data_IF_375568473632
#
_entry.id   IF_375568473632
#
_cell.length_a   1.000
_cell.length_b   1.000
_cell.length_c   1.000
_cell.angle_alpha   90.00
_cell.angle_beta   90.00
_cell.angle_gamma   90.00
#
_symmetry.space_group_name_H-M   'P 1'
#
loop_
_entity.id
_entity.type
_entity.pdbx_description
1 polymer ?
#
# COMPACT_ATOMS: atom_id res chain seq x y z
N UNK A 1 -36.55 3.91 23.74
CA UNK A 1 -36.09 2.57 22.52
C UNK A 1 -35.11 2.24 21.78
N UNK A 2 -34.56 1.45 22.21
CA UNK A 2 -33.61 0.34 21.96
C UNK A 2 -32.96 0.18 20.82
N UNK A 3 -31.39 0.51 20.83
CA UNK A 3 -30.73 -0.39 19.85
C UNK A 3 -31.08 -0.07 17.91
N UNK A 4 -30.13 0.01 17.49
CA UNK A 4 -28.97 -0.66 17.04
C UNK A 4 -27.20 -0.19 16.32
N UNK A 5 -26.64 -0.38 17.07
CA UNK A 5 -25.27 -0.68 17.04
C UNK A 5 -24.87 -1.76 15.56
N UNK A 6 -24.38 -1.61 14.26
CA UNK A 6 -24.06 -2.35 13.72
C UNK A 6 -22.75 -2.28 13.08
N UNK A 7 -21.94 -2.91 14.36
CA UNK A 7 -20.73 -3.40 14.13
C UNK A 7 -20.44 -4.03 12.59
N UNK A 8 -19.71 -3.66 11.48
CA UNK A 8 -19.61 -4.51 10.44
C UNK A 8 -18.67 -5.99 10.36
N UNK A 9 -19.09 -7.25 10.40
CA UNK A 9 -17.90 -7.84 10.92
C UNK A 9 -17.61 -8.19 9.23
N UNK A 10 -16.75 -8.35 8.83
CA UNK A 10 -16.18 -8.82 7.61
C UNK A 10 -15.49 -9.97 8.09
N UNK A 11 -15.98 -11.04 6.85
CA UNK A 11 -15.18 -12.34 6.85
C UNK A 11 -14.02 -12.10 6.24
N UNK A 12 -13.23 -12.06 6.18
CA UNK A 12 -11.63 -12.59 5.76
C UNK A 12 -11.83 -13.99 4.77
N UNK A 13 -12.42 -14.65 3.98
CA UNK A 13 -12.48 -15.65 3.44
C UNK A 13 -10.81 -16.02 2.46
N UNK A 14 -10.29 -16.65 3.26
CA UNK A 14 -8.32 -16.72 2.86
C UNK A 14 -9.02 -17.92 1.94
N UNK A 15 -8.45 -17.17 0.73
CA UNK A 15 -8.34 -18.18 -0.57
C UNK A 15 -7.11 -18.29 -0.57
N UNK A 16 -6.27 -19.57 -0.53
CA UNK A 16 -4.96 -19.94 -0.51
C UNK A 16 -5.08 -19.82 -2.19
N UNK A 17 -4.20 -19.47 -2.77
CA UNK A 17 -3.33 -19.68 -4.30
C UNK A 17 -2.38 -19.97 -4.07
N UNK A 18 -1.97 -21.75 -4.15
CA UNK A 18 -0.32 -22.46 -4.23
C UNK A 18 0.19 -21.63 -5.25
N UNK A 19 1.01 -20.91 -5.60
CA UNK A 19 1.41 -20.59 -7.19
C UNK A 19 2.84 -21.24 -6.43
N UNK A 20 2.86 -22.66 -7.26
CA UNK A 20 4.41 -23.50 -7.38
C UNK A 20 5.27 -22.89 -8.30
N UNK A 21 6.35 -22.01 -7.40
CA UNK A 21 7.54 -21.27 -8.41
C UNK A 21 8.56 -22.17 -8.04
N UNK A 22 8.85 -23.18 -9.31
CA UNK A 22 10.23 -24.48 -9.07
C UNK A 22 11.05 -23.24 -9.01
N UNK A 23 12.26 -23.83 -8.44
CA UNK A 23 13.53 -23.57 -7.94
C UNK A 23 14.37 -22.07 -7.68
N UNK A 24 13.76 -21.28 -6.86
CA UNK A 24 14.65 -20.91 -6.33
C UNK A 24 15.49 -21.26 -5.49
N UNK A 25 16.56 -20.93 -4.35
CA UNK A 25 17.29 -21.14 -3.37
C UNK A 25 15.84 -20.41 -1.93
N UNK A 26 15.83 -21.38 -1.42
CA UNK A 26 14.79 -20.77 0.04
C UNK A 26 15.24 -19.48 0.26
N UNK A 27 14.64 -18.66 0.41
CA UNK A 27 15.30 -17.03 1.03
C UNK A 27 16.28 -17.32 2.31
N UNK A 28 16.28 -17.06 3.04
CA UNK A 28 17.12 -17.03 4.23
C UNK A 28 16.07 -15.93 5.07
N UNK A 29 15.11 -16.69 5.63
CA UNK A 29 14.12 -15.71 6.74
C UNK A 29 15.67 -15.69 8.06
N UNK A 30 15.25 -13.78 8.05
CA UNK A 30 15.76 -13.27 9.49
C UNK A 30 14.78 -12.57 10.44
N UNK A 31 14.58 -12.94 11.59
CA UNK A 31 14.23 -12.74 12.40
C UNK A 31 13.89 -11.44 12.87
N UNK A 32 13.14 -10.45 12.75
CA UNK A 32 12.98 -8.94 13.74
C UNK A 32 12.33 -9.12 14.71
N UNK A 33 12.83 -8.31 15.44
CA UNK A 33 11.99 -8.22 17.08
C UNK A 33 11.93 -6.40 17.34
N UNK A 34 10.96 -5.52 18.14
CA UNK A 34 11.04 -4.40 18.23
C UNK A 34 12.19 -4.16 19.04
N UNK A 35 12.56 -4.73 20.34
CA UNK A 35 14.09 -4.72 21.26
C UNK A 35 14.99 -5.69 20.56
N UNK A 36 14.95 -6.54 19.42
CA UNK A 36 16.08 -7.50 19.32
C UNK A 36 15.98 -8.40 20.02
N UNK A 37 16.60 -9.52 19.98
CA UNK A 37 17.06 -10.88 20.84
C UNK A 37 17.71 -10.47 22.27
N UNK A 38 17.70 -11.20 22.81
CA UNK A 38 17.89 -11.64 24.02
C UNK A 38 19.60 -12.06 23.94
N UNK A 39 20.19 -12.93 23.47
CA UNK A 39 21.30 -13.57 22.98
C UNK A 39 22.45 -12.84 21.77
N UNK A 40 23.27 -12.72 21.90
CA UNK A 40 24.28 -12.21 21.28
C UNK A 40 25.27 -12.78 20.72
N UNK A 41 25.42 -12.53 18.79
CA UNK A 41 25.23 -11.37 17.83
C UNK A 41 23.92 -11.40 17.95
N UNK A 42 22.81 -10.54 17.44
CA UNK A 42 21.51 -10.12 17.13
C UNK A 42 21.90 -10.46 15.14
N UNK A 43 21.92 -11.59 14.79
CA UNK A 43 22.75 -11.97 13.39
C UNK A 43 20.84 -12.31 12.60
N UNK A 44 19.76 -12.28 13.73
CA UNK A 44 18.28 -12.57 13.04
C UNK A 44 18.37 -14.61 12.79
N UNK A 45 19.31 -15.36 12.92
CA UNK A 45 18.79 -16.58 12.91
C UNK A 45 17.84 -17.35 13.58
N UNK A 46 17.27 -16.71 14.41
CA UNK A 46 16.50 -17.30 15.31
C UNK A 46 16.00 -16.22 16.24
N UNK A 47 14.83 -16.46 16.37
CA UNK A 47 14.07 -15.05 17.55
C UNK A 47 14.82 -14.56 18.81
N UNK A 48 15.66 -15.83 19.23
CA UNK A 48 16.50 -15.36 20.73
C UNK A 48 17.43 -14.21 20.09
N UNK A 49 18.12 -14.62 18.76
CA UNK A 49 19.07 -13.50 17.98
C UNK A 49 18.57 -12.62 17.09
N UNK A 50 17.09 -12.29 16.99
CA UNK A 50 16.55 -11.22 16.55
C UNK A 50 17.38 -10.26 16.45
N UNK A 51 17.11 -9.81 15.14
CA UNK A 51 18.00 -8.32 14.90
C UNK A 51 16.67 -7.13 15.78
N UNK A 52 17.13 -5.83 16.06
CA UNK A 52 16.30 -5.34 16.44
C UNK A 52 15.62 -4.03 15.30
N UNK A 53 15.44 -3.16 15.37
CA UNK A 53 14.63 -2.53 14.59
C UNK A 53 15.95 -1.43 13.76
N UNK A 54 16.65 -0.69 14.49
CA UNK A 54 17.74 0.32 13.99
C UNK A 54 18.93 -1.17 13.10
N UNK A 55 18.89 -2.25 13.57
CA UNK A 55 19.61 -3.14 12.63
C UNK A 55 18.95 -3.78 11.76
N UNK A 56 17.49 -4.10 11.43
CA UNK A 56 16.63 -4.03 10.43
C UNK A 56 17.00 -3.09 9.27
N UNK A 57 16.99 -1.64 9.65
CA UNK A 57 17.06 -0.52 9.01
C UNK A 57 18.43 -0.59 8.09
N UNK A 58 19.70 -0.64 9.05
CA UNK A 58 20.95 -0.79 8.26
C UNK A 58 20.67 -2.06 7.17
N UNK A 59 20.21 -3.07 7.72
CA UNK A 59 20.84 -4.54 6.76
C UNK A 59 19.89 -3.92 5.67
N UNK A 60 18.43 -3.57 5.37
CA UNK A 60 17.79 -2.91 4.49
C UNK A 60 18.56 -1.90 3.98
N UNK A 61 19.14 -0.95 4.24
CA UNK A 61 20.09 -0.31 3.00
C UNK A 61 21.08 -0.94 2.66
N UNK A 62 22.06 -1.46 3.15
CA UNK A 62 23.14 -2.26 2.85
C UNK A 62 22.83 -3.15 1.34
N UNK A 63 23.02 -2.50 0.32
CA UNK A 63 22.75 -3.37 -1.15
C UNK A 63 23.09 -4.54 -1.66
N UNK A 64 24.37 -5.62 -0.45
CA UNK A 64 24.60 -6.80 -0.96
C UNK A 64 23.80 -7.68 -0.22
N UNK A 65 22.75 -7.21 0.68
CA UNK A 65 21.66 -8.23 1.21
C UNK A 65 21.06 -8.51 0.27
N UNK A 66 20.34 -9.81 -0.46
CA UNK A 66 19.49 -10.26 -1.55
C UNK A 66 19.14 -11.73 -0.74
N UNK A 67 17.62 -12.11 -1.67
CA UNK A 67 17.23 -13.19 -1.35
C UNK A 67 17.13 -13.67 0.20
N UNK A 68 16.42 -12.37 0.52
CA UNK A 68 16.20 -12.56 2.37
C UNK A 68 15.01 -12.13 2.63
N UNK A 69 14.15 -12.63 3.50
CA UNK A 69 12.93 -12.44 4.20
C UNK A 69 12.71 -12.26 5.79
N UNK A 70 12.46 -10.82 5.57
CA UNK A 70 12.29 -10.52 7.21
C UNK A 70 11.31 -10.75 7.62
N UNK A 71 11.60 -11.48 9.02
CA UNK A 71 10.13 -11.91 9.70
C UNK A 71 10.10 -11.06 10.87
N UNK A 72 8.94 -10.20 10.58
CA UNK A 72 9.05 -8.89 11.92
C UNK A 72 7.65 -9.73 12.82
N UNK A 73 8.34 -9.42 13.99
CA UNK A 73 7.45 -9.67 15.07
C UNK A 73 6.20 -8.78 15.41
N UNK A 74 5.11 -8.89 15.85
CA UNK A 74 4.45 -8.07 16.56
C UNK A 74 4.88 -7.05 17.01
N UNK A 75 4.63 -5.21 16.44
CA UNK A 75 4.96 -4.28 17.32
C UNK A 75 5.02 -3.14 15.62
N UNK A 76 5.82 -1.71 17.01
CA UNK A 76 5.81 -0.52 16.09
C UNK A 76 7.10 -0.31 15.71
N UNK A 77 7.83 -0.60 14.36
CA UNK A 77 8.96 -0.22 13.80
C UNK A 77 9.09 1.14 13.09
N UNK A 78 9.22 2.42 13.55
CA UNK A 78 9.09 3.82 13.35
C UNK A 78 10.94 4.06 12.46
N UNK A 79 10.98 4.50 11.50
CA UNK A 79 11.96 5.49 10.64
C UNK A 79 12.33 6.25 12.09
N UNK A 80 13.62 6.76 11.74
CA UNK A 80 14.29 7.89 12.80
C UNK A 80 15.30 8.81 11.64
N UNK A 81 14.93 10.28 11.48
CA UNK A 81 15.63 11.35 10.95
C UNK A 81 17.37 10.88 10.75
N UNK A 82 18.39 10.53 10.46
CA UNK A 82 19.95 10.21 10.23
C UNK A 82 20.03 11.60 9.68
N UNK A 83 21.58 12.14 10.03
CA UNK A 83 21.80 13.18 9.11
C UNK A 83 22.44 13.59 8.00
N UNK A 84 21.87 12.08 7.30
CA UNK A 84 22.40 11.97 6.06
C UNK A 84 21.25 11.05 4.64
N UNK A 85 19.95 11.58 5.04
CA UNK A 85 18.76 11.34 4.22
C UNK A 85 17.86 10.57 5.02
N UNK A 86 16.36 10.72 3.80
CA UNK A 86 15.44 9.72 4.16
C UNK A 86 15.80 8.25 4.76
N UNK A 87 15.01 8.21 6.09
CA UNK A 87 15.24 6.28 6.05
C UNK A 87 14.16 5.94 6.25
N UNK A 88 13.95 4.76 5.54
CA UNK A 88 12.91 4.41 4.63
C UNK A 88 13.13 2.60 5.03
N UNK A 89 11.85 2.07 4.77
CA UNK A 89 12.37 0.52 4.76
C UNK A 89 12.57 0.23 3.25
N UNK A 90 13.26 0.38 3.16
CA UNK A 90 14.15 -0.18 1.72
C UNK A 90 14.00 -1.69 1.03
N UNK A 91 13.29 -1.90 0.01
CA UNK A 91 13.16 -3.06 -0.75
C UNK A 91 13.09 -3.51 -1.95
N UNK A 92 14.03 -4.09 -2.54
CA UNK A 92 14.47 -4.70 -3.58
C UNK A 92 14.75 -6.10 -4.08
N UNK A 93 14.77 -6.33 -5.26
CA UNK A 93 14.77 -7.92 -5.78
C UNK A 93 15.51 -8.67 -4.34
N UNK A 94 14.65 -9.93 -4.46
CA UNK A 94 14.66 -10.85 -3.48
C UNK A 94 14.62 -10.28 -1.98
N UNK A 95 14.49 -9.33 -1.62
CA UNK A 95 14.48 -8.67 -0.10
C UNK A 95 13.02 -8.44 0.00
N UNK A 96 12.59 -9.31 0.95
CA UNK A 96 10.64 -9.34 1.56
C UNK A 96 10.79 -8.85 3.10
N UNK A 97 9.76 -8.46 3.11
CA UNK A 97 9.09 -8.09 4.59
C UNK A 97 7.69 -9.40 4.96
N UNK A 98 7.54 -9.71 6.17
CA UNK A 98 6.26 -10.28 6.50
C UNK A 98 6.15 -9.88 7.67
N UNK A 99 4.98 -8.93 8.00
CA UNK A 99 4.53 -9.06 9.56
C UNK A 99 3.22 -10.20 9.79
N UNK A 100 3.29 -10.09 11.50
CA UNK A 100 2.20 -11.15 12.12
C UNK A 100 2.82 -12.19 12.60
N UNK A 101 3.93 -12.12 13.19
CA UNK A 101 4.09 -12.86 14.11
C UNK A 101 4.20 -12.46 15.88
N UNK A 102 4.39 -13.75 15.90
CA UNK A 102 4.73 -13.39 17.82
C UNK A 102 6.05 -13.37 18.25
N UNK A 103 6.80 -14.19 17.69
CA UNK A 103 8.19 -14.34 17.62
C UNK A 103 8.54 -15.86 18.40
N UNK A 104 8.16 -16.58 17.68
CA UNK A 104 8.19 -18.05 18.21
C UNK A 104 7.94 -18.91 17.10
N UNK A 105 7.66 -18.64 16.30
CA UNK A 105 7.03 -19.35 14.91
C UNK A 105 8.76 -19.77 14.35
N UNK A 106 8.40 -21.20 13.81
CA UNK A 106 9.91 -22.28 12.48
C UNK A 106 9.20 -22.03 11.59
N UNK A 107 8.25 -21.43 10.86
CA UNK A 107 7.67 -21.05 9.72
C UNK A 107 7.04 -20.00 9.29
N UNK A 108 7.00 -19.57 8.41
CA UNK A 108 6.09 -18.30 7.97
C UNK A 108 4.43 -18.57 7.53
N UNK A 109 3.98 -19.63 7.90
CA UNK A 109 2.65 -20.05 7.42
C UNK A 109 1.91 -19.74 9.09
N UNK A 110 2.74 -20.20 10.59
CA UNK A 110 2.68 -20.18 11.49
C UNK A 110 2.02 -18.44 11.78
N UNK A 111 2.01 -17.64 11.01
CA UNK A 111 2.08 -15.96 10.97
C UNK A 111 0.59 -15.51 11.54
N UNK A 112 0.05 -15.00 12.46
CA UNK A 112 -1.54 -14.25 12.56
C UNK A 112 -1.06 -12.87 12.38
N UNK A 113 -1.16 -12.15 11.30
CA UNK A 113 -1.19 -10.70 11.04
C UNK A 113 -2.36 -10.05 11.71
N UNK A 114 -3.36 -10.75 12.18
CA UNK A 114 -4.38 -9.77 12.69
C UNK A 114 -4.49 -10.02 14.50
N UNK A 115 -3.97 -10.92 15.05
CA UNK A 115 -3.54 -11.46 15.96
C UNK A 115 -1.79 -10.17 16.64
N UNK A 116 -1.20 -10.27 16.04
CA UNK A 116 0.58 -10.29 16.02
C UNK A 116 0.61 -8.98 14.97
N UNK A 117 0.23 -7.66 15.41
CA UNK A 117 -0.19 -6.45 14.44
C UNK A 117 1.54 -5.66 14.06
N UNK A 118 1.98 -5.79 13.20
CA UNK A 118 3.50 -5.42 12.65
C UNK A 118 2.99 -3.71 11.88
N UNK A 119 3.96 -3.19 12.17
CA UNK A 119 3.49 -1.83 12.25
C UNK A 119 4.71 -1.27 11.41
N UNK A 120 4.77 -0.92 10.28
CA UNK A 120 6.31 -0.10 9.71
C UNK A 120 5.83 1.56 9.82
N UNK A 121 6.55 2.69 10.43
CA UNK A 121 6.02 4.23 10.75
C UNK A 121 6.64 4.89 10.06
N UNK A 122 6.61 5.78 9.65
CA UNK A 122 6.62 7.31 8.49
C UNK A 122 7.33 8.03 9.98
N UNK A 123 7.10 7.88 11.60
CA UNK A 123 6.69 8.64 12.47
C UNK A 123 6.76 9.86 11.96
N UNK A 124 6.03 10.58 11.09
CA UNK A 124 6.13 11.92 10.94
C UNK A 124 7.23 12.67 10.08
N UNK A 125 8.10 11.91 10.13
CA UNK A 125 9.49 12.17 9.84
C UNK A 125 10.39 12.21 8.66
N UNK A 126 9.21 11.44 7.65
CA UNK A 126 9.91 10.85 6.63
C UNK A 126 9.34 11.36 5.16
N UNK A 127 10.18 11.38 3.78
CA UNK A 127 9.44 11.37 2.56
C UNK A 127 8.26 10.35 2.25
N UNK A 128 8.92 8.95 2.54
CA UNK A 128 8.75 7.52 2.12
C UNK A 128 8.38 6.53 3.74
N UNK A 129 7.62 5.97 4.20
CA UNK A 129 7.78 4.95 5.51
C UNK A 129 8.52 3.79 4.63
N UNK A 130 7.85 3.55 3.45
CA UNK A 130 8.44 2.41 2.50
C UNK A 130 9.41 2.42 0.96
N UNK A 131 10.32 2.63 0.72
CA UNK A 131 10.92 2.54 -0.70
C UNK A 131 11.19 1.40 -1.62
N UNK A 132 10.59 1.26 -2.81
CA UNK A 132 10.76 0.10 -3.80
C UNK A 132 11.91 0.20 -4.61
N UNK A 133 12.63 -0.20 -4.58
CA UNK A 133 13.63 -0.06 -5.75
C UNK A 133 13.75 -0.45 -7.19
N UNK A 134 14.05 0.08 -8.08
CA UNK A 134 14.05 0.32 -9.46
C UNK A 134 14.27 -1.55 -10.06
N UNK A 135 15.48 -1.39 -9.36
CA UNK A 135 15.35 -3.80 -9.58
C UNK A 135 14.10 -4.55 -9.00
N UNK A 136 13.62 -4.16 -8.35
CA UNK A 136 12.65 -4.86 -7.58
C UNK A 136 11.56 -5.48 -8.19
N UNK A 137 11.21 -7.02 -8.24
CA UNK A 137 10.43 -7.95 -9.02
C UNK A 137 9.57 -8.34 -8.68
N UNK A 138 8.60 -9.65 -8.55
CA UNK A 138 7.67 -10.33 -8.18
C UNK A 138 8.17 -11.09 -6.74
N UNK A 139 9.46 -10.77 -6.66
CA UNK A 139 10.16 -11.90 -5.24
C UNK A 139 10.36 -10.70 -4.20
N UNK A 140 10.13 -9.58 -4.56
CA UNK A 140 10.06 -8.32 -4.05
C UNK A 140 8.75 -7.78 -3.10
N UNK A 141 8.46 -9.08 -1.49
CA UNK A 141 7.47 -8.61 -0.91
C UNK A 141 7.41 -8.15 0.12
N UNK A 142 5.84 -7.56 0.10
CA UNK A 142 5.49 -6.95 1.48
C UNK A 142 4.27 -7.49 1.63
N UNK A 143 4.55 -8.10 3.02
CA UNK A 143 2.90 -8.84 3.23
C UNK A 143 2.62 -9.15 4.62
N UNK A 144 1.38 -8.41 5.27
CA UNK A 144 0.58 -8.29 6.39
C UNK A 144 1.39 -7.43 7.76
N UNK A 145 1.62 -6.34 6.94
CA UNK A 145 1.89 -5.12 7.80
C UNK A 145 0.80 -4.19 7.95
N UNK A 146 0.87 -2.54 8.95
CA UNK A 146 0.77 -1.88 8.58
C UNK A 146 1.35 -0.56 7.73
N UNK A 147 1.54 0.07 6.87
CA UNK A 147 1.91 1.23 6.36
C UNK A 147 1.46 2.19 6.66
N UNK A 148 2.24 3.28 8.11
CA UNK A 148 1.72 4.30 8.51
C UNK A 148 2.18 5.69 9.07
N UNK A 149 1.93 6.96 8.86
CA UNK A 149 1.95 7.88 9.64
C UNK A 149 3.74 8.58 8.65
N UNK A 150 3.83 7.90 7.53
CA UNK A 150 4.73 8.73 6.72
C UNK A 150 4.20 9.89 6.14
N UNK A 151 5.32 10.75 5.62
CA UNK A 151 4.25 12.48 5.73
C UNK A 151 5.38 13.20 4.60
N UNK A 152 4.92 13.20 3.44
CA UNK A 152 6.04 13.27 2.26
C UNK A 152 5.74 15.15 2.10
N UNK A 153 4.29 15.89 2.65
CA UNK A 153 4.06 17.21 2.33
C UNK A 153 5.06 18.43 2.32
N UNK A 154 6.10 17.99 2.95
CA UNK A 154 7.12 19.59 3.62
C UNK A 154 8.45 18.71 2.69
N UNK A 155 8.35 18.32 2.10
CA UNK A 155 9.61 18.52 1.25
C UNK A 155 9.66 18.72 -0.16
N UNK A 156 10.99 18.70 -0.85
CA UNK A 156 11.08 18.99 -1.98
C UNK A 156 10.54 18.20 -3.38
N UNK A 157 10.03 19.16 -4.28
CA UNK A 157 9.15 18.40 -5.31
C UNK A 157 9.33 17.19 -5.66
N UNK A 158 11.15 16.34 -5.48
CA UNK A 158 11.66 14.97 -5.87
C UNK A 158 11.51 14.59 -4.71
N UNK A 159 11.17 14.92 -4.01
CA UNK A 159 10.51 13.68 -2.43
C UNK A 159 9.03 14.28 -1.87
N UNK A 160 8.29 14.66 -2.61
CA UNK A 160 6.95 15.27 -1.99
C UNK A 160 5.76 14.18 -2.79
N UNK A 161 6.29 12.83 -2.63
CA UNK A 161 5.01 11.74 -2.99
C UNK A 161 5.15 10.26 -2.46
N UNK A 162 4.31 9.70 -2.47
CA UNK A 162 4.35 8.19 -1.89
C UNK A 162 4.83 8.27 0.03
N UNK A 163 3.90 8.84 0.60
CA UNK A 163 3.96 8.97 2.21
C UNK A 163 4.00 7.48 2.53
N UNK A 164 3.05 6.40 2.15
CA UNK A 164 3.61 5.45 2.82
C UNK A 164 4.65 4.65 2.14
N UNK A 165 4.18 4.46 0.61
CA UNK A 165 4.86 3.66 -0.28
C UNK A 165 5.66 4.86 -1.29
N UNK A 166 7.04 4.70 -1.75
CA UNK A 166 6.83 5.43 -3.26
C UNK A 166 7.76 4.12 -3.94
N UNK A 167 7.31 4.08 -5.17
CA UNK A 167 7.79 2.89 -6.13
C UNK A 167 8.30 3.56 -7.66
N UNK A 168 9.77 3.42 -7.80
CA UNK A 168 10.23 4.76 -8.81
C UNK A 168 11.05 2.65 -9.69
N UNK A 169 10.29 2.91 -11.14
CA UNK A 169 10.07 1.82 -11.51
C UNK A 169 10.52 -0.09 -10.35
N UNK A 170 10.34 -1.07 -11.20
CA UNK A 170 10.40 -2.09 -10.33
C UNK A 170 8.68 -3.00 -10.15
N UNK A 171 8.72 -3.87 -9.69
CA UNK A 171 7.47 -5.09 -9.47
C UNK A 171 7.05 -5.42 -8.77
N UNK A 172 6.89 -4.93 -7.20
CA UNK A 172 7.01 -5.64 -6.09
C UNK A 172 5.18 -6.51 -5.91
N UNK A 173 5.04 -7.50 -5.19
CA UNK A 173 4.04 -8.05 -4.51
C UNK A 173 3.96 -7.34 -3.58
N UNK A 174 2.58 -6.56 -3.16
CA UNK A 174 2.37 -5.96 -1.61
C UNK A 174 0.77 -6.76 -1.25
N UNK A 175 0.65 -7.18 -0.44
CA UNK A 175 -0.56 -8.23 0.35
C UNK A 175 -1.11 -8.15 1.64
N UNK A 176 -2.27 -8.08 1.96
CA UNK A 176 -2.43 -8.33 3.17
C UNK A 176 -2.15 -7.08 4.29
N UNK A 177 -1.71 -5.93 3.48
CA UNK A 177 -1.41 -4.63 4.21
C UNK A 177 -2.33 -3.92 4.05
N UNK A 178 -1.98 -2.75 5.17
CA UNK A 178 -3.00 -1.31 5.34
C UNK A 178 -2.12 -0.50 5.19
N UNK A 179 -2.73 0.68 4.70
CA UNK A 179 -1.96 1.95 4.40
C UNK A 179 -2.82 3.07 5.02
N UNK A 180 -2.31 3.38 6.57
CA UNK A 180 -2.85 4.45 7.25
C UNK A 180 -2.75 5.56 7.75
N UNK A 181 -3.23 6.40 7.63
CA UNK A 181 -2.46 7.89 7.54
C UNK A 181 -1.71 8.33 6.89
N UNK A 182 -0.99 8.14 5.40
CA UNK A 182 -0.02 8.56 5.05
C UNK A 182 -0.70 9.91 4.49
N UNK A 183 0.47 10.69 4.19
CA UNK A 183 0.29 12.12 3.97
C UNK A 183 1.49 12.24 2.83
N UNK A 184 0.86 12.78 1.45
CA UNK A 184 2.20 13.61 0.36
C UNK A 184 1.34 14.65 -0.66
N UNK A 185 1.93 15.06 -1.44
CA UNK A 185 1.23 15.78 -2.24
C UNK A 185 0.86 15.02 -3.23
N UNK A 186 1.53 14.08 -3.68
CA UNK A 186 0.98 12.82 -4.72
C UNK A 186 1.01 11.33 -4.33
N UNK A 187 -0.13 10.70 -4.49
CA UNK A 187 0.09 9.19 -3.58
C UNK A 187 -0.22 9.13 -2.06
N UNK A 188 -0.85 9.70 -1.38
CA UNK A 188 -1.04 9.58 0.12
C UNK A 188 -0.24 8.35 0.89
N UNK A 189 -0.75 7.76 0.40
CA UNK A 189 -0.30 6.64 0.58
C UNK A 189 0.53 5.97 -0.08
N UNK A 190 0.30 5.22 -1.79
CA UNK A 190 1.24 4.92 -2.92
C UNK A 190 1.24 6.01 -3.82
N UNK A 191 2.71 5.57 -4.16
CA UNK A 191 2.86 6.71 -5.52
C UNK A 191 3.84 5.49 -6.32
N UNK A 192 3.54 5.81 -7.59
CA UNK A 192 3.98 4.79 -8.58
C UNK A 192 4.34 5.20 -9.66
N UNK A 193 5.71 5.37 -10.38
CA UNK A 193 6.28 6.06 -11.49
C UNK A 193 6.81 4.74 -11.74
N UNK A 194 6.42 4.38 -13.24
CA UNK A 194 7.02 3.11 -13.93
C UNK A 194 7.26 1.69 -13.77
N UNK A 195 6.66 1.87 -12.50
CA UNK A 195 6.43 0.70 -11.76
C UNK A 195 5.57 -0.37 -12.69
N UNK A 196 5.39 -1.71 -12.23
CA UNK A 196 4.34 -2.64 -12.20
C UNK A 196 4.16 -3.54 -11.23
N UNK A 197 3.07 -2.84 -9.84
CA UNK A 197 3.11 -3.56 -9.01
C UNK A 197 2.21 -4.13 -8.99
N UNK A 198 1.83 -5.08 -8.23
CA UNK A 198 0.86 -6.24 -7.75
C UNK A 198 0.30 -6.00 -6.27
N UNK A 199 -0.99 -5.29 -6.12
CA UNK A 199 -1.55 -5.68 -4.82
C UNK A 199 -2.61 -5.79 -4.25
N UNK A 200 -2.76 -7.01 -3.17
CA UNK A 200 -3.68 -7.90 -3.06
C UNK A 200 -4.16 -8.11 -2.14
N UNK A 201 -5.03 -8.00 -1.45
CA UNK A 201 -5.97 -7.65 -0.25
C UNK A 201 -5.21 -7.10 0.91
N UNK A 202 -5.60 -5.07 0.25
CA UNK A 202 -4.72 -4.15 0.76
C UNK A 202 -5.81 -2.99 0.99
N UNK A 203 -5.90 -2.46 2.04
CA UNK A 203 -6.63 -1.16 2.48
C UNK A 203 -5.83 0.32 2.74
N UNK A 204 -6.58 0.80 1.86
CA UNK A 204 -6.01 2.24 2.18
C UNK A 204 -7.34 2.98 2.59
N UNK A 205 -6.33 3.33 4.22
CA UNK A 205 -8.04 4.42 4.62
C UNK A 205 -6.71 5.52 5.65
N UNK A 206 -7.88 6.82 6.03
CA UNK A 206 -7.30 7.62 6.63
C UNK A 206 -6.25 8.83 5.65
N UNK A 207 -5.84 8.50 4.35
CA UNK A 207 -4.64 8.68 3.51
C UNK A 207 -5.04 9.92 3.13
N UNK A 208 -3.79 10.71 2.83
CA UNK A 208 -4.38 12.21 2.73
C UNK A 208 -3.14 12.96 1.51
N UNK A 209 -3.72 13.31 0.35
CA UNK A 209 -3.09 13.77 -0.82
C UNK A 209 -4.27 14.94 -1.11
N UNK A 210 -3.02 16.06 -2.54
CA UNK A 210 -3.28 16.81 -3.22
C UNK A 210 -3.79 16.03 -4.64
N UNK A 211 -3.12 14.91 -4.65
CA UNK A 211 -3.79 14.37 -5.86
C UNK A 211 -3.48 12.72 -5.37
N UNK A 212 -4.37 11.37 -5.40
CA UNK A 212 -4.14 10.64 -5.34
C UNK A 212 -3.96 10.36 -3.92
N UNK A 213 -5.01 9.77 -3.14
CA UNK A 213 -4.84 9.66 -1.92
C UNK A 213 -4.59 8.18 -1.13
N UNK A 214 -5.45 7.80 -1.89
CA UNK A 214 -4.57 6.15 -1.88
C UNK A 214 -3.59 5.79 -2.62
N UNK A 215 -3.65 5.97 -3.99
CA UNK A 215 -2.73 5.31 -4.91
C UNK A 215 -2.74 6.34 -6.02
N UNK A 216 -1.60 7.02 -6.46
CA UNK A 216 -1.38 7.66 -7.80
C UNK A 216 -0.33 6.43 -8.61
N UNK A 217 -0.73 6.71 -10.02
CA UNK A 217 0.16 6.35 -10.48
C UNK A 217 0.65 7.31 -12.03
N UNK A 218 1.76 7.46 -12.20
CA UNK A 218 2.02 8.35 -13.34
C UNK A 218 2.10 7.85 -14.50
N UNK A 219 3.08 6.63 -14.71
CA UNK A 219 3.69 5.81 -15.82
C UNK A 219 3.65 4.51 -15.29
N UNK A 220 3.86 2.97 -16.60
CA UNK A 220 3.60 1.83 -16.21
C UNK A 220 2.30 1.07 -16.12
N UNK A 221 2.29 0.11 -15.33
CA UNK A 221 1.53 -0.74 -14.51
C UNK A 221 0.49 -0.79 -13.58
N UNK A 222 -0.79 -1.08 -12.67
CA UNK A 222 -0.71 -1.62 -11.83
C UNK A 222 -2.00 -2.90 -11.72
N UNK A 223 -1.76 -3.91 -10.99
CA UNK A 223 -2.85 -4.75 -10.81
C UNK A 223 -3.22 -4.54 -9.18
N UNK A 224 -4.64 -4.06 -8.81
CA UNK A 224 -5.43 -3.91 -7.85
C UNK A 224 -6.05 -4.87 -7.93
N UNK A 225 -5.98 -6.02 -6.98
CA UNK A 225 -6.56 -7.00 -6.40
C UNK A 225 -7.44 -7.44 -5.11
N UNK A 226 -8.93 -6.91 -5.01
CA UNK A 226 -9.42 -7.25 -3.89
C UNK A 226 -8.96 -6.09 -2.67
N UNK A 227 -8.72 -5.28 -3.33
CA UNK A 227 -8.33 -3.51 -2.53
C UNK A 227 -9.70 -2.97 -2.39
N UNK A 228 -9.55 -2.20 -0.70
CA UNK A 228 -10.22 -1.56 -0.59
C UNK A 228 -9.84 -0.09 -0.25
N UNK A 229 -10.15 1.17 -1.16
CA UNK A 229 -10.07 2.42 -1.06
C UNK A 229 -11.15 2.99 -0.22
N UNK A 230 -10.90 3.59 1.10
CA UNK A 230 -11.99 3.78 2.16
C UNK A 230 -11.03 5.74 2.26
N UNK A 231 -12.28 6.05 2.30
CA UNK A 231 -12.19 7.67 3.42
C UNK A 231 -13.62 7.79 4.25
N UNK A 232 -13.05 7.68 5.40
CA UNK A 232 -13.66 8.74 6.35
C UNK A 232 -14.05 9.87 6.59
N UNK A 233 -13.05 11.10 6.48
CA UNK A 233 -12.42 12.08 6.76
C UNK A 233 -13.25 13.12 5.94
N UNK A 234 -13.44 14.38 7.21
CA UNK A 234 -13.71 15.36 6.62
C UNK A 234 -12.53 16.28 6.20
N UNK A 235 -11.38 15.70 6.28
CA UNK A 235 -9.96 16.49 6.02
C UNK A 235 -9.91 16.47 4.29
N UNK A 236 -9.78 17.56 3.34
CA UNK A 236 -9.84 18.73 2.59
C UNK A 236 -8.42 18.58 1.45
N UNK A 237 -8.83 17.08 0.83
CA UNK A 237 -7.86 16.30 -0.01
C UNK A 237 -8.45 16.49 -1.39
N UNK A 238 -7.42 17.45 -2.42
CA UNK A 238 -8.50 17.21 -3.33
C UNK A 238 -8.42 16.09 -4.81
N UNK A 239 -7.57 15.23 -4.05
CA UNK A 239 -7.58 13.89 -5.29
C UNK A 239 -8.22 13.13 -4.36
N UNK A 240 -8.79 12.16 -5.87
CA UNK A 240 -9.54 10.86 -5.50
C UNK A 240 -8.21 10.19 -4.94
N UNK A 241 -9.24 8.78 -5.02
CA UNK A 241 -8.68 7.64 -4.07
C UNK A 241 -7.65 6.83 -4.96
N UNK A 242 -8.18 6.58 -6.35
CA UNK A 242 -7.39 6.35 -7.30
C UNK A 242 -7.19 7.25 -8.28
N UNK A 243 -5.81 7.60 -8.86
CA UNK A 243 -5.37 8.27 -9.96
C UNK A 243 -4.33 7.94 -10.97
N UNK A 244 -5.21 7.72 -12.07
CA UNK A 244 -4.53 6.98 -13.33
C UNK A 244 -3.85 8.29 -14.23
N UNK A 245 -2.70 8.49 -14.16
CA UNK A 245 -2.58 9.36 -15.67
C UNK A 245 -2.47 9.26 -16.83
N UNK A 246 -2.39 9.66 -17.69
CA UNK A 246 -2.05 9.61 -19.44
C UNK A 246 -1.00 8.32 -19.98
N UNK A 247 -0.07 7.62 -19.18
CA UNK A 247 0.84 6.95 -19.58
C UNK A 247 0.87 5.76 -18.60
N UNK A 248 -0.53 5.69 -17.95
CA UNK A 248 -0.32 4.49 -16.89
C UNK A 248 -1.20 3.76 -17.40
N UNK A 249 -1.19 1.87 -17.07
CA UNK A 249 -2.97 1.48 -16.84
C UNK A 249 -3.14 0.39 -15.96
N UNK A 250 -4.15 0.18 -15.68
CA UNK A 250 -4.07 0.09 -14.00
C UNK A 250 -5.37 -0.92 -14.71
N UNK A 251 -5.34 -2.03 -13.53
CA UNK A 251 -6.75 -3.12 -13.44
C UNK A 251 -7.04 -3.13 -12.14
N UNK A 252 -8.42 -2.70 -11.82
CA UNK A 252 -8.87 -3.35 -10.78
C UNK A 252 -9.80 -4.40 -10.87
N UNK A 253 -9.68 -5.24 -9.81
CA UNK A 253 -10.34 -6.32 -9.72
C UNK A 253 -10.78 -6.29 -8.71
N UNK A 254 -12.68 -6.83 -8.53
CA UNK A 254 -12.47 -7.01 -7.00
C UNK A 254 -12.86 -5.61 -5.87
N UNK A 255 -12.74 -4.59 -6.56
CA UNK A 255 -11.97 -3.56 -5.35
C UNK A 255 -13.57 -3.02 -5.08
N UNK A 256 -12.83 -2.36 -3.84
CA UNK A 256 -14.27 -1.50 -3.25
C UNK A 256 -13.84 -0.06 -3.09
N UNK A 257 -14.38 1.10 -3.75
CA UNK A 257 -14.09 2.66 -3.11
C UNK A 257 -15.43 2.96 -2.83
N UNK A 258 -15.80 3.38 -1.25
CA UNK A 258 -16.32 3.60 -0.54
C UNK A 258 -15.80 5.11 0.25
N UNK A 259 -17.09 5.85 -0.01
CA UNK A 259 -17.05 7.07 1.28
C UNK A 259 -15.82 7.88 0.83
N UNK A 260 -15.39 8.04 -0.52
CA UNK A 260 -14.39 8.85 -0.99
C UNK A 260 -14.65 10.35 -1.38
N UNK A 261 -14.66 11.14 -0.79
CA UNK A 261 -14.36 12.93 -1.20
C UNK A 261 -13.13 13.26 -1.43
N UNK A 262 -13.66 14.07 -2.74
CA UNK A 262 -12.25 14.82 -3.05
C UNK A 262 -12.92 16.04 -3.42
N UNK A 263 -12.24 17.44 -3.51
CA UNK A 263 -12.92 18.56 -3.77
C UNK A 263 -12.42 18.86 -4.99
N UNK A 264 -11.92 18.29 -6.05
CA UNK A 264 -11.93 18.10 -7.44
C UNK A 264 -12.47 16.80 -8.10
N UNK A 265 -12.63 17.16 -9.52
CA UNK A 265 -13.09 16.03 -10.25
C UNK A 265 -12.48 14.41 -10.09
N UNK A 266 -13.47 13.43 -9.81
CA UNK A 266 -13.21 11.97 -9.77
C UNK A 266 -13.44 12.08 -8.25
N UNK A 267 -14.08 11.38 -7.43
CA UNK A 267 -13.54 11.64 -6.07
C UNK A 267 -12.89 10.26 -5.37
N UNK A 268 -13.43 9.00 -6.28
CA UNK A 268 -13.09 8.12 -6.13
C UNK A 268 -11.81 7.52 -7.02
N UNK A 269 -12.29 7.91 -8.53
CA UNK A 269 -11.15 7.87 -9.46
C UNK A 269 -11.24 8.79 -10.13
N UNK A 270 -9.86 9.19 -10.65
CA UNK A 270 -9.73 10.26 -11.47
C UNK A 270 -8.61 9.18 -12.55
N UNK A 271 -9.48 8.63 -14.00
CA UNK A 271 -8.53 8.53 -14.90
C UNK A 271 -8.30 9.52 -16.27
N UNK A 272 -7.20 9.21 -16.38
CA UNK A 272 -6.54 10.02 -18.28
C UNK A 272 -5.81 9.01 -18.73
N UNK A 273 -5.38 7.46 -18.29
CA UNK A 273 -5.10 6.43 -18.81
C UNK A 273 -5.52 5.38 -19.38
N UNK A 274 -5.53 4.25 -19.33
CA UNK A 274 -6.20 2.90 -19.44
C UNK A 274 -6.63 2.57 -18.23
N UNK A 275 -7.77 2.34 -17.82
CA UNK A 275 -8.61 1.63 -16.93
C UNK A 275 -9.37 0.57 -17.16
N UNK A 276 -9.51 -0.55 -16.70
CA UNK A 276 -10.14 -1.63 -16.25
C UNK A 276 -10.50 -1.56 -14.96
N UNK A 277 -12.16 -1.56 -15.20
CA UNK A 277 -13.11 -2.11 -13.78
C UNK A 277 -13.49 -3.05 -13.75
N UNK A 278 -13.28 -4.52 -12.79
CA UNK A 278 -13.64 -5.72 -12.85
C UNK A 278 -14.12 -6.29 -11.76
N UNK A 279 -15.79 -6.21 -11.77
CA UNK A 279 -16.52 -6.60 -10.27
C UNK A 279 -16.11 -5.26 -9.23
N UNK A 280 -16.37 -4.23 -9.57
CA UNK A 280 -15.29 -3.22 -8.98
C UNK A 280 -17.34 -2.86 -8.09
N UNK A 281 -17.15 -1.85 -7.04
CA UNK A 281 -17.88 -1.78 -6.00
C UNK A 281 -17.45 -0.02 -5.93
N UNK A 282 -18.45 0.89 -6.01
CA UNK A 282 -18.23 2.47 -6.01
C UNK A 282 -19.79 2.56 -5.13
N UNK A 283 -18.90 3.12 -3.77
CA UNK A 283 -20.52 3.09 -2.68
C UNK A 283 -20.04 4.48 -1.66
N UNK A 284 -20.99 5.33 -2.05
CA UNK A 284 -20.88 6.83 -1.11
C UNK A 284 -19.85 7.46 -1.52
N UNK A 285 -19.66 7.55 -2.52
CA UNK A 285 -18.43 8.53 -3.23
C UNK A 285 -18.81 9.97 -3.40
N UNK A 286 -18.63 10.98 -2.99
CA UNK A 286 -19.42 12.37 -3.02
C UNK A 286 -18.50 13.32 -3.74
N UNK A 287 -19.17 14.61 -4.31
CA UNK A 287 -18.32 15.80 -5.04
C UNK A 287 -18.63 15.46 -6.79
N UNK A 288 -17.87 14.41 -7.57
CA UNK A 288 -17.87 14.80 -8.40
C UNK A 288 -18.05 13.07 -9.31
N UNK A 289 -19.04 12.52 -8.67
CA UNK A 289 -19.11 11.53 -9.04
C UNK A 289 -18.14 10.35 -9.24
N UNK A 290 -18.35 9.37 -8.91
CA UNK A 290 -17.05 7.83 -8.65
C UNK A 290 -16.32 7.79 -9.11
N UNK A 291 -16.15 7.80 -10.67
CA UNK A 291 -15.38 8.18 -11.47
C UNK A 291 -15.02 8.97 -12.64
N UNK A 292 -14.22 9.97 -12.47
CA UNK A 292 -13.71 10.54 -13.70
C UNK A 292 -12.90 9.82 -14.77
N UNK A 293 -13.55 9.87 -16.35
CA UNK A 293 -12.46 9.78 -17.10
C UNK A 293 -12.29 11.02 -17.74
N UNK A 294 -11.21 11.36 -18.11
CA UNK A 294 -10.66 12.12 -19.29
C UNK A 294 -9.46 12.17 -20.02
N UNK A 295 -10.21 11.81 -21.11
CA UNK A 295 -9.04 11.38 -22.75
C UNK A 295 -8.53 9.90 -22.33
N UNK A 296 -8.69 9.03 -20.82
CA UNK A 296 -8.40 7.83 -20.93
C UNK A 296 -8.93 7.05 -21.53
N UNK A 297 -9.25 5.76 -21.52
CA UNK A 297 -9.67 4.59 -22.24
C UNK A 297 -10.45 3.70 -20.87
N UNK A 298 -11.36 3.38 -20.91
CA UNK A 298 -11.80 2.91 -19.74
C UNK A 298 -13.05 1.55 -19.94
N UNK A 299 -12.92 0.63 -19.16
CA UNK A 299 -13.28 -0.07 -19.67
C UNK A 299 -14.18 -0.90 -18.01
N UNK A 300 -15.83 -1.11 -18.22
CA UNK A 300 -16.40 -1.35 -16.52
C UNK A 300 -17.44 -2.52 -16.57
N UNK A 301 -16.80 -3.55 -16.37
CA UNK A 301 -17.34 -4.96 -16.03
C UNK A 301 -17.93 -5.04 -14.84
N UNK A 302 -19.11 -5.50 -14.64
CA UNK A 302 -19.64 -5.63 -13.74
C UNK A 302 -19.46 -5.17 -12.51
N UNK A 303 -19.44 -3.41 -12.48
CA UNK A 303 -19.32 -3.00 -11.60
C UNK A 303 -20.33 -2.77 -10.85
N UNK A 304 -20.68 -1.96 -9.80
CA UNK A 304 -22.05 -1.41 -8.89
C UNK A 304 -21.70 -0.02 -9.05
N UNK A 305 -22.45 0.93 -8.92
CA UNK A 305 -22.47 2.17 -8.51
C UNK A 305 -23.94 2.70 -7.64
N UNK A 306 -23.67 2.97 -5.97
CA UNK A 306 -24.29 3.14 -4.96
C UNK A 306 -24.21 4.08 -4.25
N UNK A 307 -25.03 4.92 -3.76
CA UNK A 307 -25.12 6.38 -3.09
C UNK A 307 -23.83 7.16 -3.80
N UNK A 308 -23.42 7.26 -4.23
CA UNK A 308 -22.51 8.42 -5.35
C UNK A 308 -22.79 9.96 -5.73
N UNK A 309 -23.10 10.71 -4.97
CA UNK A 309 -23.42 11.81 -4.69
C UNK A 309 -22.62 13.10 -5.82
N UNK A 310 -22.95 12.54 -7.27
CA UNK A 310 -22.48 13.94 -7.90
C UNK A 310 -22.65 15.12 -8.13
N UNK A 311 -21.96 16.41 -7.89
CA UNK A 311 -23.05 17.73 -8.47
C UNK A 311 -23.13 17.34 -10.00
N UNK A 312 -24.54 17.14 -10.29
CA UNK A 312 -24.87 16.37 -11.45
C UNK A 312 -25.49 15.20 -12.00
N UNK A 313 -25.70 14.44 -11.05
CA UNK A 313 -26.69 13.20 -10.83
C UNK A 313 -26.13 11.90 -11.77
N UNK A 314 -24.62 12.08 -12.42
CA UNK A 314 -24.14 10.52 -12.99
C UNK A 314 -22.83 10.38 -12.15
N UNK A 315 -23.15 8.52 -11.73
CA UNK A 315 -21.61 8.19 -11.31
C UNK A 315 -20.47 7.77 -11.90
N UNK A 316 -20.84 8.32 -13.55
CA UNK A 316 -19.50 7.85 -14.18
C UNK A 316 -19.26 9.08 -15.18
N UNK A 317 -18.31 9.76 -15.28
CA UNK A 317 -18.01 10.88 -15.83
C UNK A 317 -16.96 10.62 -17.29
N UNK A 318 -17.38 10.46 -18.21
CA UNK A 318 -16.64 10.04 -19.99
C UNK A 318 -16.40 11.59 -20.36
N UNK A 319 -14.83 12.64 -20.34
CA UNK A 319 -14.85 13.20 -21.25
C UNK A 319 -13.71 12.71 -22.23
N UNK A 320 -14.01 13.35 -23.24
CA UNK A 320 -13.72 12.58 -24.83
C UNK A 320 -12.88 11.85 -24.78
N UNK A 321 -13.44 10.70 -24.48
CA UNK A 321 -12.06 9.35 -24.13
C UNK A 321 -13.10 7.78 -24.45
N UNK A 322 -12.82 7.10 -25.18
CA UNK A 322 -13.67 5.51 -25.39
C UNK A 322 -13.76 4.53 -24.31
#
# INVERSE_FOLDING_TARGET
MRLRNRRLAFLLAALFFVCTAAGSEAATAIRVTKAGGKVSPRDGSSWERALNRDELLARLSDESVKDVEFWLAGGVYNIRRSGGGPSTFRLRKGVSIYGGFKGDESSRDERDPSAHVTVLSGNELSCNAVTIAEDADETTVLDGVRVMNGDARNHPPSYNSGGGVYIEDGAPTVSNCLFLNNKARKGGAVFCKKGSPRFVNCVFDGNTATEGRGFFIQEGSAALLDCSFISDSESGGAGGALVVLAQATVRCERCEFSNNKASAEGSAVRNQGDLELVNCTFSGNLSSGAVYNNNGAISAVNCTFANNTPTGGVALINKDGE
#
